data_IF_905414601450
#
_entry.id   IF_905414601450
#
_cell.length_a   1.000
_cell.length_b   1.000
_cell.length_c   1.000
_cell.angle_alpha   90.00
_cell.angle_beta   90.00
_cell.angle_gamma   90.00
#
_symmetry.space_group_name_H-M   'P 1'
#
loop_
_entity.id
_entity.type
_entity.pdbx_description
1 polymer ?
#
# COMPACT_ATOMS: atom_id res chain seq x y z
N UNK A 1 -14.65 -24.03 -4.33
CA UNK A 1 -15.32 -22.65 -3.82
C UNK A 1 -15.38 -21.43 -4.90
N UNK A 2 -16.57 -20.43 -5.59
CA UNK A 2 -16.76 -20.47 -6.92
C UNK A 2 -16.89 -18.67 -6.74
N UNK A 3 -15.78 -18.01 -7.61
CA UNK A 3 -15.75 -16.60 -7.61
C UNK A 3 -17.28 -15.99 -8.03
N UNK A 4 -17.55 -14.84 -7.23
CA UNK A 4 -18.56 -14.27 -7.84
C UNK A 4 -17.82 -12.73 -7.32
N UNK A 5 -18.14 -11.57 -8.33
CA UNK A 5 -18.14 -10.29 -7.95
C UNK A 5 -19.05 -9.68 -6.90
N UNK A 6 -18.00 -8.38 -6.08
CA UNK A 6 -19.19 -8.02 -5.29
C UNK A 6 -19.91 -7.21 -6.22
N UNK A 7 -21.41 -7.29 -5.85
CA UNK A 7 -22.09 -6.03 -5.83
C UNK A 7 -21.63 -4.73 -5.52
N UNK A 8 -21.40 -3.93 -6.06
CA UNK A 8 -21.52 -2.27 -5.76
C UNK A 8 -22.52 -1.75 -4.73
N UNK A 9 -23.67 -2.32 -5.56
CA UNK A 9 -25.28 -1.52 -5.12
C UNK A 9 -25.65 -2.24 -3.71
N UNK A 10 -25.32 -3.68 -3.23
CA UNK A 10 -25.47 -4.51 -2.40
C UNK A 10 -25.63 -3.40 -0.97
N UNK A 11 -26.23 -3.93 -0.56
CA UNK A 11 -25.53 -3.65 1.25
C UNK A 11 -23.78 -3.44 1.33
N UNK A 12 -23.41 -2.72 2.55
CA UNK A 12 -22.22 -3.27 3.13
C UNK A 12 -22.07 -4.14 4.25
N UNK A 13 -21.61 -5.17 3.52
CA UNK A 13 -21.27 -6.84 4.90
C UNK A 13 -19.69 -7.08 4.51
N UNK A 14 -18.87 -6.79 5.86
CA UNK A 14 -17.76 -7.14 6.10
C UNK A 14 -16.97 -8.66 5.35
N UNK A 15 -17.80 -9.42 6.15
CA UNK A 15 -17.45 -10.19 5.76
C UNK A 15 -17.50 -11.26 3.93
N UNK A 16 -18.46 -10.82 2.92
CA UNK A 16 -18.58 -10.73 2.14
C UNK A 16 -17.35 -9.86 1.19
N UNK A 17 -17.00 -9.03 1.70
CA UNK A 17 -16.05 -7.81 1.23
C UNK A 17 -14.62 -8.50 1.19
N UNK A 18 -14.43 -9.25 2.73
CA UNK A 18 -13.20 -9.78 3.04
C UNK A 18 -13.04 -10.97 1.91
N UNK A 19 -14.17 -11.74 1.83
CA UNK A 19 -14.55 -12.99 0.88
C UNK A 19 -13.76 -12.39 -0.05
N UNK A 20 -14.73 -11.44 -1.06
CA UNK A 20 -14.29 -11.05 -2.23
C UNK A 20 -13.01 -10.67 -2.64
N UNK A 21 -12.51 -9.92 -1.90
CA UNK A 21 -11.05 -8.82 -1.89
C UNK A 21 -10.39 -10.27 -1.80
N UNK A 22 -10.15 -11.35 -1.04
CA UNK A 22 -9.43 -12.48 -0.90
C UNK A 22 -9.15 -13.19 -1.86
N UNK A 23 -10.33 -13.69 -2.49
CA UNK A 23 -10.34 -14.45 -3.89
C UNK A 23 -9.39 -13.75 -4.85
N UNK A 24 -9.95 -12.26 -4.77
CA UNK A 24 -9.29 -11.74 -5.94
C UNK A 24 -8.07 -11.41 -5.75
N UNK A 25 -7.51 -11.15 -4.46
CA UNK A 25 -6.22 -11.17 -4.15
C UNK A 25 -5.15 -12.81 -4.64
N UNK A 26 -6.14 -13.98 -4.20
CA UNK A 26 -5.81 -15.35 -4.50
C UNK A 26 -5.53 -15.51 -5.93
N UNK A 27 -6.63 -15.08 -6.69
CA UNK A 27 -6.51 -15.12 -8.37
C UNK A 27 -4.86 -14.30 -8.87
N UNK A 28 -4.91 -13.02 -8.55
CA UNK A 28 -3.71 -12.09 -8.68
C UNK A 28 -2.54 -12.97 -8.38
N UNK A 29 -1.98 -13.48 -7.32
CA UNK A 29 -0.55 -14.14 -6.87
C UNK A 29 -0.72 -15.68 -7.69
N UNK A 30 -1.89 -16.36 -7.90
CA UNK A 30 -1.55 -17.72 -8.92
C UNK A 30 -1.48 -16.94 -10.25
N UNK A 31 -2.23 -16.16 -11.14
CA UNK A 31 -2.35 -15.20 -12.50
C UNK A 31 -0.54 -14.58 -12.47
N UNK A 32 0.08 -14.05 -10.99
CA UNK A 32 1.41 -13.55 -11.29
C UNK A 32 2.68 -15.18 -11.61
N UNK A 33 2.15 -16.30 -10.91
CA UNK A 33 3.11 -17.80 -10.89
C UNK A 33 2.84 -17.63 -12.27
N UNK A 34 1.86 -17.89 -12.81
CA UNK A 34 1.51 -18.48 -14.50
C UNK A 34 2.10 -17.14 -15.63
N UNK A 35 2.37 -16.13 -15.04
CA UNK A 35 3.37 -15.30 -16.18
C UNK A 35 5.02 -15.35 -15.98
N UNK A 36 5.02 -16.01 -15.08
CA UNK A 36 6.38 -16.88 -14.79
C UNK A 36 6.23 -18.19 -15.78
N UNK A 37 5.75 -18.58 -14.80
CA UNK A 37 5.72 -20.39 -15.23
C UNK A 37 4.26 -20.60 -15.91
N UNK A 38 3.95 -20.85 -17.24
CA UNK A 38 2.90 -20.43 -18.25
C UNK A 38 2.29 -22.17 -17.56
N UNK A 39 2.97 -23.00 -17.57
CA UNK A 39 2.42 -24.76 -17.15
C UNK A 39 2.45 -25.16 -15.99
N UNK A 40 2.40 -23.90 -14.92
CA UNK A 40 2.44 -24.67 -13.66
C UNK A 40 1.25 -25.11 -13.27
N UNK A 41 1.16 -26.49 -12.83
CA UNK A 41 -0.14 -27.24 -12.61
C UNK A 41 -0.37 -26.41 -11.26
N UNK A 42 -0.43 -26.31 -10.43
CA UNK A 42 -0.33 -26.38 -9.28
C UNK A 42 -1.36 -24.99 -8.76
N UNK A 43 -1.08 -24.04 -10.11
CA UNK A 43 -1.36 -22.71 -10.53
C UNK A 43 -2.45 -22.57 -11.20
N UNK A 44 -2.68 -23.61 -12.20
CA UNK A 44 -3.74 -23.82 -13.20
C UNK A 44 -5.06 -24.31 -12.23
N UNK A 45 -4.52 -25.40 -11.42
CA UNK A 45 -5.83 -25.86 -10.61
C UNK A 45 -5.83 -25.01 -9.24
N UNK A 46 -5.14 -24.41 -8.95
CA UNK A 46 -5.81 -23.41 -7.71
C UNK A 46 -7.02 -22.20 -8.51
N UNK A 47 -6.41 -21.70 -10.21
CA UNK A 47 -7.19 -20.74 -10.11
C UNK A 47 -8.65 -21.56 -11.11
N UNK A 48 -8.46 -23.27 -11.12
CA UNK A 48 -10.14 -23.80 -11.10
C UNK A 48 -10.45 -23.91 -10.08
N UNK A 49 -10.22 -23.83 -9.10
CA UNK A 49 -10.70 -24.18 -7.74
C UNK A 49 -11.34 -23.01 -7.35
N UNK A 50 -10.36 -21.39 -7.55
CA UNK A 50 -10.87 -20.10 -7.04
C UNK A 50 -12.29 -20.07 -7.82
N UNK A 51 -11.98 -19.96 -9.14
CA UNK A 51 -13.15 -19.37 -10.44
C UNK A 51 -14.54 -20.19 -10.19
N UNK A 52 -14.03 -21.64 -10.35
CA UNK A 52 -15.04 -22.41 -10.34
C UNK A 52 -15.57 -23.82 -9.35
N UNK A 53 -14.81 -23.33 -8.59
CA UNK A 53 -15.36 -24.13 -7.18
C UNK A 53 -14.71 -26.10 -7.96
N UNK A 54 -13.66 -26.41 -8.89
CA UNK A 54 -13.38 -27.39 -9.58
C UNK A 54 -11.88 -27.15 -9.83
N UNK A 55 -11.16 -27.88 -9.17
CA UNK A 55 -9.53 -27.48 -9.19
C UNK A 55 -9.21 -28.61 -10.93
N UNK A 56 -10.02 -29.31 -11.10
CA UNK A 56 -9.52 -29.84 -12.94
C UNK A 56 -10.34 -29.23 -14.02
N UNK A 57 -11.45 -28.06 -13.04
CA UNK A 57 -11.76 -27.51 -14.37
C UNK A 57 -11.15 -27.61 -16.07
N UNK A 58 -10.17 -26.68 -15.94
CA UNK A 58 -9.37 -26.40 -17.18
C UNK A 58 -8.34 -27.63 -17.35
N UNK A 59 -8.71 -28.73 -16.58
CA UNK A 59 -8.08 -30.08 -17.95
C UNK A 59 -9.28 -30.68 -18.03
N UNK A 60 -10.36 -30.89 -18.27
CA UNK A 60 -11.75 -31.64 -17.97
C UNK A 60 -12.76 -30.47 -19.40
N UNK A 61 -12.19 -29.57 -19.18
CA UNK A 61 -13.19 -28.43 -20.15
C UNK A 61 -11.89 -27.96 -21.50
N UNK A 62 -10.40 -28.23 -21.32
CA UNK A 62 -10.01 -27.65 -22.44
C UNK A 62 -8.66 -28.34 -22.30
N UNK A 63 -8.61 -29.37 -22.65
CA UNK A 63 -7.06 -30.58 -22.33
C UNK A 63 -5.93 -30.50 -22.86
N UNK A 64 -6.31 -29.52 -24.14
CA UNK A 64 -5.08 -29.42 -25.43
C UNK A 64 -4.26 -27.84 -24.68
N UNK A 65 -5.08 -27.19 -24.02
CA UNK A 65 -4.30 -25.92 -23.07
C UNK A 65 -5.25 -25.39 -22.36
N UNK A 66 -5.05 -26.35 -21.12
CA UNK A 66 -5.57 -25.90 -20.07
C UNK A 66 -5.27 -24.05 -19.70
N UNK A 67 -4.31 -23.82 -19.67
CA UNK A 67 -3.33 -22.99 -19.30
C UNK A 67 -3.84 -21.42 -19.62
N UNK A 68 -4.25 -21.43 -20.69
CA UNK A 68 -4.80 -20.32 -21.84
C UNK A 68 -6.26 -20.10 -21.19
N UNK A 69 -6.99 -20.93 -21.29
CA UNK A 69 -8.49 -20.56 -20.70
C UNK A 69 -8.74 -20.06 -19.41
N UNK A 70 -8.17 -21.04 -18.44
CA UNK A 70 -8.32 -20.58 -16.93
C UNK A 70 -7.43 -19.34 -16.76
N UNK A 71 -6.56 -18.49 -17.33
CA UNK A 71 -5.77 -17.40 -17.39
C UNK A 71 -6.89 -16.38 -17.96
N UNK A 72 -7.22 -16.45 -19.11
CA UNK A 72 -8.60 -16.09 -19.77
C UNK A 72 -9.67 -15.42 -18.49
N UNK A 73 -10.12 -16.09 -18.35
CA UNK A 73 -11.39 -16.22 -16.91
C UNK A 73 -10.67 -15.63 -15.98
N UNK A 74 -9.70 -15.99 -15.59
CA UNK A 74 -8.99 -15.16 -14.52
C UNK A 74 -8.40 -13.49 -14.22
N UNK A 75 -7.76 -13.60 -15.78
CA UNK A 75 -7.88 -11.52 -16.01
C UNK A 75 -8.71 -10.86 -16.00
N UNK A 76 -10.37 -11.70 -16.90
CA UNK A 76 -11.26 -10.88 -16.74
C UNK A 76 -12.14 -11.43 -15.18
N UNK A 77 -11.68 -11.96 -14.10
CA UNK A 77 -11.96 -11.35 -12.88
C UNK A 77 -11.56 -10.68 -12.39
N UNK A 78 -10.36 -10.37 -12.40
CA UNK A 78 -9.12 -9.93 -12.25
C UNK A 78 -9.51 -8.11 -12.36
N UNK A 79 -9.91 -7.67 -13.76
CA UNK A 79 -10.23 -6.34 -14.19
C UNK A 79 -11.49 -6.10 -13.81
N UNK A 80 -12.71 -7.40 -13.77
CA UNK A 80 -13.90 -7.00 -13.38
C UNK A 80 -14.57 -7.10 -12.15
N UNK A 81 -13.32 -7.68 -11.30
CA UNK A 81 -13.77 -7.96 -9.66
C UNK A 81 -12.61 -6.70 -9.29
N UNK A 82 -11.46 -5.88 -9.55
CA UNK A 82 -11.23 -4.99 -9.55
C UNK A 82 -11.87 -3.54 -9.55
N UNK A 83 -12.49 -3.62 -10.77
CA UNK A 83 -13.19 -2.51 -10.68
C UNK A 83 -14.45 -2.36 -10.08
N UNK A 84 -15.43 -3.37 -9.44
CA UNK A 84 -16.73 -3.54 -8.66
C UNK A 84 -15.52 -3.57 -7.34
N UNK A 85 -15.06 -3.94 -7.11
CA UNK A 85 -14.11 -3.89 -5.75
C UNK A 85 -13.65 -2.44 -5.11
N UNK A 86 -13.18 -1.20 -6.04
CA UNK A 86 -13.30 0.04 -6.17
C UNK A 86 -14.94 0.53 -6.17
N UNK A 87 -15.36 0.17 -6.60
CA UNK A 87 -17.09 1.15 -6.59
C UNK A 87 -17.50 0.84 -5.47
N UNK A 88 -17.74 -0.94 -4.52
CA UNK A 88 -17.94 -0.79 -3.47
C UNK A 88 -17.41 0.01 -2.45
N UNK A 89 -15.94 -0.34 -2.18
CA UNK A 89 -15.31 0.47 -1.35
C UNK A 89 -16.03 1.96 -1.44
N UNK A 90 -15.90 2.30 -2.52
CA UNK A 90 -16.23 4.18 -2.94
C UNK A 90 -17.65 4.25 -2.10
N UNK A 91 -19.01 3.72 -2.42
CA UNK A 91 -20.24 3.04 -2.18
C UNK A 91 -20.25 2.78 -0.87
N UNK A 92 -19.51 2.60 -0.16
CA UNK A 92 -19.81 2.18 1.46
C UNK A 92 -18.40 2.67 2.38
N UNK A 93 -17.63 3.64 1.39
CA UNK A 93 -16.36 4.54 2.53
C UNK A 93 -16.21 4.74 3.91
N UNK A 94 -17.92 5.15 4.19
CA UNK A 94 -17.72 5.54 5.77
C UNK A 94 -18.03 4.15 6.58
N UNK A 95 -18.45 3.13 5.86
CA UNK A 95 -18.67 1.85 6.81
C UNK A 95 -17.31 1.22 6.86
N UNK A 96 -16.66 0.75 5.16
CA UNK A 96 -15.26 0.33 5.49
C UNK A 96 -14.23 1.23 6.87
N UNK A 97 -14.23 2.59 6.18
CA UNK A 97 -13.65 3.33 7.10
C UNK A 97 -13.54 3.34 9.13
N UNK A 98 -15.22 3.49 9.24
CA UNK A 98 -15.70 2.92 10.24
C UNK A 98 -14.90 1.71 11.42
N UNK A 99 -14.72 0.63 10.25
CA UNK A 99 -14.02 -0.46 10.40
C UNK A 99 -12.50 -0.36 10.87
N UNK A 100 -11.96 0.55 10.58
CA UNK A 100 -10.61 0.93 10.62
C UNK A 100 -10.12 1.00 12.11
N UNK A 101 -9.21 0.60 12.57
CA UNK A 101 -8.18 0.84 13.88
C UNK A 101 -7.10 2.04 13.88
N UNK A 102 -6.78 2.56 14.82
CA UNK A 102 -6.19 3.15 15.09
C UNK A 102 -4.73 3.40 13.62
N UNK A 103 -4.10 1.89 13.82
CA UNK A 103 -2.98 1.65 13.10
C UNK A 103 -3.18 1.38 11.37
N UNK A 104 -4.99 1.23 11.08
CA UNK A 104 -4.87 1.02 9.66
C UNK A 104 -5.47 2.44 9.30
N UNK A 105 -6.05 3.51 10.72
CA UNK A 105 -6.48 4.79 9.89
C UNK A 105 -4.71 5.76 9.37
N UNK A 106 -3.35 5.75 10.14
CA UNK A 106 -2.42 5.54 10.05
C UNK A 106 -1.72 5.61 8.65
N UNK A 107 -1.98 4.00 8.44
CA UNK A 107 -1.47 3.41 7.23
C UNK A 107 -2.38 4.03 6.33
N UNK A 108 -3.77 4.47 5.93
CA UNK A 108 -4.43 4.91 5.33
C UNK A 108 -4.06 6.26 4.69
N UNK A 109 -3.95 7.18 6.32
CA UNK A 109 -3.24 8.54 5.87
C UNK A 109 -2.08 8.77 5.31
N UNK A 110 -0.77 7.66 5.57
CA UNK A 110 0.30 7.67 4.79
C UNK A 110 0.17 7.31 3.72
N UNK A 111 -0.11 6.15 3.18
CA UNK A 111 -0.32 5.65 1.98
C UNK A 111 -1.39 6.19 1.03
N UNK A 112 -2.38 7.18 1.53
CA UNK A 112 -2.80 8.11 0.86
C UNK A 112 -2.32 9.42 0.32
N UNK A 113 -3.16 9.99 -0.94
CA UNK A 113 -2.76 11.63 -1.02
C UNK A 113 -2.86 12.34 -0.20
N UNK A 114 -2.10 12.96 0.42
CA UNK A 114 -2.16 14.00 1.68
C UNK A 114 -3.01 15.67 1.38
N UNK A 115 -3.83 15.80 1.87
CA UNK A 115 -4.43 16.68 1.47
C UNK A 115 -4.10 18.09 1.79
N UNK A 116 -4.22 18.45 0.43
CA UNK A 116 -3.30 20.00 -0.10
C UNK A 116 -4.11 21.14 0.90
N UNK A 117 -3.15 21.88 1.74
CA UNK A 117 -3.68 22.96 2.48
C UNK A 117 -5.08 22.69 2.95
N UNK A 118 -4.87 21.66 4.06
CA UNK A 118 -6.10 21.17 4.91
C UNK A 118 -6.23 22.69 5.95
N UNK A 119 -5.73 23.84 5.90
CA UNK A 119 -5.86 24.65 6.94
C UNK A 119 -5.82 24.07 8.97
N UNK A 120 -5.32 22.98 8.74
CA UNK A 120 -5.33 22.51 10.16
C UNK A 120 -4.02 22.17 10.49
N UNK A 121 -3.20 23.47 11.06
CA UNK A 121 -1.46 23.24 11.24
C UNK A 121 -1.15 21.78 11.76
N UNK A 122 -1.75 20.91 12.61
CA UNK A 122 -1.41 19.84 13.60
C UNK A 122 -1.36 18.75 11.90
N UNK A 123 -2.41 18.82 11.33
CA UNK A 123 -2.33 17.74 10.23
C UNK A 123 -1.58 18.00 9.13
N UNK A 124 -1.13 19.29 8.64
CA UNK A 124 0.05 19.36 8.27
C UNK A 124 1.34 19.45 8.59
N UNK A 125 1.82 19.59 9.83
CA UNK A 125 3.20 19.00 10.27
C UNK A 125 2.97 17.41 10.48
N UNK A 126 1.98 16.85 10.85
CA UNK A 126 2.13 15.35 10.68
C UNK A 126 2.39 14.95 9.47
N UNK A 127 2.06 15.65 8.30
CA UNK A 127 1.71 14.85 6.81
C UNK A 127 3.38 15.34 6.63
N UNK A 128 4.14 16.54 6.94
CA UNK A 128 5.72 17.14 6.83
C UNK A 128 6.48 16.12 7.90
N UNK A 129 5.86 15.60 8.37
CA UNK A 129 6.88 14.50 9.26
C UNK A 129 7.18 13.01 8.69
N UNK A 130 5.26 12.36 8.28
CA UNK A 130 5.66 11.48 7.51
C UNK A 130 6.13 11.16 6.13
N UNK A 131 5.85 12.56 5.26
CA UNK A 131 6.91 13.28 4.18
C UNK A 131 8.36 12.45 4.02
N UNK A 132 9.09 13.00 5.09
CA UNK A 132 10.32 13.47 5.92
C UNK A 132 10.50 11.84 6.32
N UNK A 133 10.16 11.10 6.64
CA UNK A 133 10.43 9.68 6.91
C UNK A 133 10.48 8.93 6.22
N UNK A 134 9.35 9.02 4.90
CA UNK A 134 9.40 8.59 3.71
C UNK A 134 10.69 8.65 2.76
N UNK A 135 11.39 9.66 2.76
CA UNK A 135 12.33 10.41 1.90
C UNK A 135 13.55 9.64 2.74
N UNK A 136 13.69 9.49 4.29
CA UNK A 136 14.92 8.99 4.88
C UNK A 136 14.69 7.28 4.14
N UNK A 137 13.68 6.86 3.89
CA UNK A 137 13.38 5.05 4.21
C UNK A 137 13.66 4.94 2.79
N UNK A 138 13.22 5.88 1.09
CA UNK A 138 14.10 5.85 0.51
C UNK A 138 15.62 5.65 -0.04
N UNK A 139 15.59 6.77 0.21
CA UNK A 139 16.77 6.80 0.51
C UNK A 139 18.02 5.76 1.48
N UNK A 140 17.60 5.47 2.21
CA UNK A 140 18.25 4.41 2.87
C UNK A 140 18.27 3.22 2.22
N UNK A 141 17.78 2.53 0.75
CA UNK A 141 17.94 1.64 0.09
C UNK A 141 18.90 2.06 -1.29
N UNK A 142 19.46 2.82 -1.56
CA UNK A 142 19.69 3.62 -2.33
C UNK A 142 21.14 4.46 -2.11
N UNK A 143 22.38 3.89 -2.28
CA UNK A 143 23.80 4.36 -2.21
C UNK A 143 23.96 5.64 -2.90
N UNK A 144 23.60 5.98 -4.16
CA UNK A 144 24.01 7.26 -5.06
C UNK A 144 23.30 8.28 -4.33
N UNK A 145 21.63 8.08 -3.71
CA UNK A 145 21.22 9.07 -2.83
C UNK A 145 21.53 9.56 -1.62
N UNK A 146 21.80 7.91 -1.19
CA UNK A 146 22.88 8.26 -0.01
C UNK A 146 24.31 9.39 0.36
N UNK A 147 24.54 9.68 -0.75
CA UNK A 147 25.68 10.22 -1.03
C UNK A 147 25.22 11.69 -1.38
N UNK A 148 24.25 11.48 -2.16
CA UNK A 148 23.88 13.16 -2.63
C UNK A 148 22.98 14.02 -1.12
N UNK A 149 22.21 12.49 -0.11
CA UNK A 149 21.81 13.14 1.04
C UNK A 149 23.02 14.02 1.65
N UNK A 150 24.14 12.89 2.06
CA UNK A 150 25.09 12.94 2.86
C UNK A 150 25.81 14.62 2.40
N UNK A 151 25.76 14.90 1.03
CA UNK A 151 26.84 15.52 0.47
C UNK A 151 26.01 17.15 0.61
N UNK A 152 24.65 17.20 0.58
CA UNK A 152 23.53 17.83 0.94
C UNK A 152 24.10 19.05 2.49
N UNK A 153 24.30 17.88 3.43
CA UNK A 153 23.71 17.98 4.86
C UNK A 153 25.66 18.77 5.06
N UNK A 154 26.54 17.70 4.34
CA UNK A 154 27.74 18.55 5.00
C UNK A 154 27.71 19.69 4.66
N UNK A 155 27.36 20.81 3.75
CA UNK A 155 27.41 21.96 3.43
C UNK A 155 27.23 22.87 4.39
N UNK A 156 26.26 22.40 5.40
CA UNK A 156 25.98 23.02 6.17
C UNK A 156 27.20 22.74 8.02
N UNK A 157 27.28 21.95 7.45
CA UNK A 157 28.23 21.24 8.85
C UNK A 157 29.60 22.02 9.09
N UNK A 158 30.15 21.30 10.25
CA UNK A 158 31.70 22.21 10.95
C UNK A 158 32.79 21.97 9.86
N UNK A 159 33.52 22.86 9.58
CA UNK A 159 34.81 22.53 8.82
C UNK A 159 35.42 21.10 9.04
N UNK A 160 35.52 20.52 10.08
CA UNK A 160 36.45 19.59 10.72
C UNK A 160 35.31 18.34 9.93
N UNK A 161 34.27 18.85 9.76
CA UNK A 161 33.52 17.91 9.32
C UNK A 161 33.45 17.18 7.46
N UNK A 162 33.58 18.88 7.25
CA UNK A 162 33.70 18.51 5.44
C UNK A 162 35.16 18.25 5.31
N UNK A 163 36.15 19.06 5.99
CA UNK A 163 37.24 17.54 5.58
C UNK A 163 37.40 16.33 5.57
N UNK A 164 37.12 15.86 6.84
CA UNK A 164 36.83 14.33 7.01
C UNK A 164 36.25 13.60 6.00
N UNK A 165 35.21 14.44 5.52
CA UNK A 165 34.00 14.33 4.11
C UNK A 165 34.68 14.33 3.06
N UNK A 166 35.61 15.17 2.30
CA UNK A 166 36.85 15.15 1.42
C UNK A 166 37.21 13.92 1.13
N UNK A 167 37.89 13.78 2.42
CA UNK A 167 39.20 12.48 2.36
C UNK A 167 38.28 11.35 2.68
N UNK A 168 37.46 11.35 3.13
CA UNK A 168 36.85 9.62 3.22
C UNK A 168 35.09 9.58 2.44
N UNK A 169 35.04 10.47 1.83
CA UNK A 169 33.76 10.64 0.29
C UNK A 169 33.61 8.85 -0.16
N UNK A 170 34.45 8.57 -0.59
CA UNK A 170 35.02 7.34 -1.09
C UNK A 170 34.84 5.95 -0.77
N UNK A 171 34.46 6.46 0.90
CA UNK A 171 34.47 4.91 1.65
C UNK A 171 33.21 4.84 1.97
N UNK A 172 32.44 3.67 1.56
CA UNK A 172 30.53 3.44 1.66
C UNK A 172 30.47 3.77 2.81
N UNK A 173 30.92 2.72 4.24
CA UNK A 173 31.42 2.50 5.45
C UNK A 173 30.94 3.98 6.19
N UNK A 174 31.76 4.69 5.00
CA UNK A 174 31.95 5.92 6.46
C UNK A 174 30.38 6.96 5.27
N UNK A 175 30.56 6.86 4.49
CA UNK A 175 28.89 7.38 4.05
C UNK A 175 27.84 7.18 4.77
N UNK A 176 27.19 5.63 4.75
CA UNK A 176 26.42 5.16 5.73
C UNK A 176 26.46 5.34 7.07
N UNK A 177 27.60 5.46 7.69
CA UNK A 177 27.75 6.15 8.89
C UNK A 177 27.13 7.45 8.88
N UNK A 178 27.31 8.15 8.21
CA UNK A 178 27.15 9.94 8.04
C UNK A 178 25.79 9.75 7.58
N UNK A 179 24.97 9.31 6.97
CA UNK A 179 23.71 9.16 6.41
C UNK A 179 22.68 8.86 8.10
N UNK A 180 23.49 7.49 8.60
CA UNK A 180 22.92 6.71 9.34
C UNK A 180 22.79 7.79 11.02
N UNK A 181 23.79 8.99 11.22
CA UNK A 181 23.98 10.14 11.90
C UNK A 181 23.21 10.95 11.68
N UNK A 182 22.90 11.48 10.23
CA UNK A 182 21.64 12.74 9.90
C UNK A 182 20.19 12.09 10.04
N UNK A 183 20.00 10.64 9.43
CA UNK A 183 18.85 10.30 9.42
C UNK A 183 18.13 10.07 10.86
N UNK A 184 18.65 9.55 12.02
CA UNK A 184 19.02 9.74 13.06
C UNK A 184 18.13 10.72 13.58
N UNK A 185 18.39 11.96 13.37
CA UNK A 185 18.75 13.42 13.85
C UNK A 185 17.11 13.43 13.49
N UNK A 186 16.61 13.24 12.26
CA UNK A 186 15.78 13.86 11.46
C UNK A 186 14.35 12.50 11.75
N UNK A 187 14.74 11.03 12.69
CA UNK A 187 13.59 10.39 12.58
C UNK A 187 13.57 10.43 14.29
N UNK A 188 14.19 11.42 15.24
CA UNK A 188 14.14 11.86 16.37
C UNK A 188 13.35 13.44 16.56
N UNK A 189 13.52 13.79 15.32
CA UNK A 189 12.32 15.10 15.07
C UNK A 189 11.08 14.74 15.27
N UNK A 190 10.88 13.77 13.86
CA UNK A 190 9.90 12.92 13.52
C UNK A 190 9.29 12.02 14.42
N UNK A 191 9.37 11.67 15.05
CA UNK A 191 9.40 10.89 16.34
C UNK A 191 8.69 11.93 17.29
N UNK A 192 9.09 13.07 17.57
CA UNK A 192 8.72 14.17 18.47
C UNK A 192 7.49 14.50 17.88
N UNK A 193 7.26 15.07 16.37
CA UNK A 193 6.11 15.34 15.97
C UNK A 193 5.24 14.22 15.89
N UNK A 194 5.31 13.12 15.99
CA UNK A 194 4.49 12.37 16.01
C UNK A 194 3.81 11.66 17.48
N UNK A 195 4.48 11.91 18.02
CA UNK A 195 4.03 11.24 19.83
C UNK A 195 2.93 12.52 19.55
N UNK A 196 3.24 13.75 19.42
CA UNK A 196 2.30 14.92 19.65
C UNK A 196 0.56 14.75 19.26
N UNK A 197 0.52 13.61 18.39
CA UNK A 197 -0.82 13.20 18.10
C UNK A 197 -1.78 12.19 18.76
N UNK A 198 -2.66 12.66 18.84
CA UNK A 198 -3.71 11.69 19.73
C UNK A 198 -4.39 10.58 18.97
N UNK A 199 -4.99 9.84 19.73
CA UNK A 199 -6.29 8.98 18.68
C UNK A 199 -7.21 9.79 18.22
N UNK A 200 -7.77 10.70 18.75
CA UNK A 200 -8.64 11.76 18.41
C UNK A 200 -8.21 12.65 17.11
N UNK A 201 -6.97 13.36 17.03
CA UNK A 201 -5.98 13.39 16.12
C UNK A 201 -6.49 12.92 15.17
N UNK A 202 -6.07 11.61 14.86
CA UNK A 202 -6.10 10.40 14.12
C UNK A 202 -7.24 10.31 13.34
N UNK A 203 -8.16 10.31 14.51
CA UNK A 203 -9.56 10.19 13.86
C UNK A 203 -10.07 11.41 12.69
N UNK A 204 -9.81 12.43 13.31
CA UNK A 204 -10.09 13.62 12.55
C UNK A 204 -9.24 13.55 11.24
N UNK A 205 -8.03 13.14 11.49
CA UNK A 205 -7.04 13.12 9.92
C UNK A 205 -7.54 12.47 9.10
N UNK A 206 -8.16 11.13 9.60
CA UNK A 206 -8.94 9.95 8.80
C UNK A 206 -9.83 10.48 8.22
N UNK A 207 -10.38 11.67 8.93
CA UNK A 207 -11.80 11.89 8.25
C UNK A 207 -11.68 13.10 7.16
N UNK A 208 -11.02 13.85 7.51
CA UNK A 208 -10.34 14.58 6.41
C UNK A 208 -9.87 14.37 5.21
N UNK A 209 -8.73 13.43 5.02
CA UNK A 209 -8.29 12.22 3.94
C UNK A 209 -9.84 11.98 3.33
N UNK A 210 -10.85 11.19 3.73
CA UNK A 210 -11.53 10.33 3.54
C UNK A 210 -12.55 11.57 2.60
N UNK A 211 -13.20 12.57 3.50
CA UNK A 211 -14.14 14.07 2.38
C UNK A 211 -13.55 14.25 1.63
N UNK A 212 -12.22 14.46 2.20
CA UNK A 212 -11.07 15.32 0.83
C UNK A 212 -10.99 14.17 -0.49
N UNK A 213 -11.24 12.65 -0.30
CA UNK A 213 -10.96 12.16 -1.45
C UNK A 213 -12.93 11.27 -2.18
N UNK A 214 -13.97 11.53 -1.32
CA UNK A 214 -15.16 11.69 -1.52
C UNK A 214 -15.78 13.23 -2.64
N UNK A 215 -15.47 13.65 -2.46
CA UNK A 215 -15.26 15.55 -2.93
C UNK A 215 -14.62 15.51 -4.10
N UNK A 216 -13.42 14.87 -4.46
CA UNK A 216 -12.67 14.65 -5.40
C UNK A 216 -12.86 13.74 -6.48
N UNK A 217 -13.89 12.47 -6.47
CA UNK A 217 -13.91 10.90 -6.11
C UNK A 217 -12.35 10.51 -6.91
N UNK A 218 -11.68 10.06 -5.79
CA UNK A 218 -10.00 10.12 -5.78
C UNK A 218 -10.16 8.45 -5.73
N UNK A 219 -10.31 8.14 -7.18
CA UNK A 219 -9.70 6.57 -6.91
C UNK A 219 -8.84 5.75 -6.29
N UNK A 220 -7.95 6.36 -6.61
CA UNK A 220 -6.82 5.90 -5.73
C UNK A 220 -6.58 5.79 -4.26
N UNK A 221 -7.35 6.44 -3.84
CA UNK A 221 -7.72 6.62 -2.32
C UNK A 221 -8.84 5.57 -2.17
N UNK A 222 -9.35 5.06 -2.54
CA UNK A 222 -10.72 4.27 -2.29
C UNK A 222 -10.04 3.08 -2.72
N UNK A 223 -9.35 2.85 -3.58
CA UNK A 223 -8.28 1.08 -3.89
C UNK A 223 -7.57 1.14 -2.32
N UNK A 224 -7.08 2.12 -1.77
CA UNK A 224 -6.37 1.99 -0.76
C UNK A 224 -7.25 1.57 0.76
N UNK A 225 -8.15 1.86 0.83
CA UNK A 225 -8.63 2.06 1.91
C UNK A 225 -9.29 0.73 1.72
N UNK A 226 -10.03 -0.24 0.28
CA UNK A 226 -9.97 -1.32 0.78
C UNK A 226 -8.94 -2.23 0.87
N UNK A 227 -7.88 -2.05 0.20
CA UNK A 227 -6.45 -2.77 0.76
C UNK A 227 -6.08 -2.61 2.20
N UNK A 228 -6.31 -1.73 2.92
CA UNK A 228 -5.57 -1.32 4.22
C UNK A 228 -6.88 -2.02 5.14
N UNK A 229 -8.42 -1.93 4.71
CA UNK A 229 -9.33 -2.76 5.71
C UNK A 229 -9.65 -4.38 5.16
N UNK A 230 -9.19 -5.14 4.21
CA UNK A 230 -8.50 -6.39 4.07
C UNK A 230 -7.64 -6.60 4.67
N UNK A 231 -6.41 -6.12 4.71
CA UNK A 231 -5.69 -6.19 5.61
C UNK A 231 -5.63 -6.62 7.04
N UNK A 232 -6.01 -5.58 7.20
CA UNK A 232 -6.38 -5.65 9.40
C UNK A 232 -7.81 -6.62 9.46
N UNK A 233 -8.63 -6.92 8.44
CA UNK A 233 -9.68 -8.18 8.55
C UNK A 233 -9.04 -9.49 8.44
N UNK A 234 -7.86 -9.57 7.61
CA UNK A 234 -7.04 -10.70 7.37
C UNK A 234 -6.17 -11.19 8.52
N UNK A 235 -5.97 -10.36 9.41
CA UNK A 235 -4.97 -10.25 10.78
C UNK A 235 -5.75 -10.55 11.73
N UNK A 236 -7.39 -10.81 11.67
CA UNK A 236 -8.55 -10.81 12.85
C UNK A 236 -8.80 -12.24 12.69
#
# INVERSE_FOLDING_TARGET
>A
MVYTPIDPASAYDGGEFKEAFGKLKKIGGLENVLTQDNGNPNSIQGLGEVLRGDSQYAYTTHYDDPSTHVRNEAQMALRDGSSRMGEYVKNHADDVYAGLNGDSVRTLITVADPVANSGDQKYEKFVKALKKQREIQEISGDHAKMAEYVQEKINDSPDWVKLAFATYRNSGNYMERLFNGYAREVMREVGTQMIEITPEDMARFGKMVLENAKANDNKKFFKVLGEVAYAQMAAA
#
